data_IF_425679877894
#
_entry.id   IF_425679877894
#
_cell.length_a   1.000
_cell.length_b   1.000
_cell.length_c   1.000
_cell.angle_alpha   90.00
_cell.angle_beta   90.00
_cell.angle_gamma   90.00
#
_symmetry.space_group_name_H-M   'P 1'
#
loop_
_entity.id
_entity.type
_entity.pdbx_description
1 polymer ?
#
# COMPACT_ATOMS: atom_id res chain seq x y z
N UNK A 1 -8.58 15.41 -21.06
CA UNK A 1 -7.61 15.11 -20.06
C UNK A 1 -7.68 15.66 -19.00
N UNK A 2 -7.69 14.40 -18.18
CA UNK A 2 -7.90 13.56 -17.30
C UNK A 2 -7.06 14.55 -16.20
N UNK A 3 -7.25 15.33 -15.15
CA UNK A 3 -6.92 15.94 -13.92
C UNK A 3 -6.34 14.95 -12.85
N UNK A 4 -5.35 15.20 -12.28
CA UNK A 4 -5.30 14.23 -11.19
C UNK A 4 -3.92 14.36 -10.35
N UNK A 5 -4.64 14.32 -8.76
CA UNK A 5 -3.58 14.61 -7.67
C UNK A 5 -2.58 13.39 -7.45
N UNK A 6 -1.65 13.87 -7.09
CA UNK A 6 -1.23 12.72 -6.07
C UNK A 6 -0.32 13.08 -5.31
N UNK A 7 -0.90 11.69 -4.37
CA UNK A 7 -0.90 12.34 -2.75
C UNK A 7 0.62 11.72 -2.28
N UNK A 8 1.54 12.02 -2.30
CA UNK A 8 3.14 11.30 -2.05
C UNK A 8 3.56 11.25 -2.96
N UNK A 9 3.63 12.49 -3.77
CA UNK A 9 4.40 12.65 -5.27
C UNK A 9 5.45 12.89 -5.19
N UNK A 10 6.85 12.93 -4.27
CA UNK A 10 7.68 12.62 -3.98
C UNK A 10 8.29 11.05 -3.50
N UNK A 11 7.54 10.16 -3.61
CA UNK A 11 7.40 8.85 -3.50
C UNK A 11 8.01 7.89 -4.30
N UNK A 12 8.43 6.69 -4.29
CA UNK A 12 8.49 5.70 -5.14
C UNK A 12 6.95 5.19 -6.13
N UNK A 13 5.59 5.31 -5.48
CA UNK A 13 4.47 5.01 -6.61
C UNK A 13 4.08 6.34 -7.06
N UNK A 14 4.64 7.68 -6.36
CA UNK A 14 4.31 8.74 -7.24
C UNK A 14 4.93 9.22 -8.16
N UNK A 15 6.49 9.28 -7.79
CA UNK A 15 7.68 9.47 -8.95
C UNK A 15 7.19 8.66 -10.53
N UNK A 16 6.85 7.30 -9.97
CA UNK A 16 6.70 6.32 -11.26
C UNK A 16 5.09 6.78 -11.84
N UNK A 17 4.08 7.40 -11.02
CA UNK A 17 3.10 8.12 -11.83
C UNK A 17 3.35 8.71 -12.53
N UNK A 18 4.30 9.59 -12.32
CA UNK A 18 4.99 11.27 -13.11
C UNK A 18 5.29 11.04 -14.15
N UNK A 19 6.45 9.63 -14.36
CA UNK A 19 6.25 8.84 -15.13
C UNK A 19 5.71 8.45 -16.54
N UNK A 20 4.61 7.89 -15.85
CA UNK A 20 3.17 7.38 -16.32
C UNK A 20 2.74 9.04 -17.76
N UNK A 21 2.90 10.17 -16.69
CA UNK A 21 2.14 11.18 -17.29
C UNK A 21 2.91 12.34 -17.99
N UNK A 22 4.42 11.61 -18.18
CA UNK A 22 5.75 12.18 -18.87
C UNK A 22 5.28 11.31 -20.16
N UNK A 23 5.06 10.16 -20.03
CA UNK A 23 4.77 9.71 -21.26
C UNK A 23 3.56 10.05 -22.04
N UNK A 24 2.23 10.26 -21.31
CA UNK A 24 0.83 10.43 -21.44
C UNK A 24 0.43 11.78 -21.94
N UNK A 25 1.54 13.10 -21.97
CA UNK A 25 0.97 14.44 -21.32
C UNK A 25 0.13 14.97 -22.39
N UNK A 26 -0.91 13.99 -22.80
CA UNK A 26 -2.02 14.66 -23.92
C UNK A 26 -3.67 13.98 -22.86
N UNK A 27 -2.97 12.68 -21.82
CA UNK A 27 -4.35 12.24 -21.49
C UNK A 27 -4.67 13.02 -19.93
N UNK A 28 -2.87 12.99 -19.24
CA UNK A 28 -3.10 13.34 -18.14
C UNK A 28 -2.83 15.10 -17.78
N UNK A 29 -2.60 15.45 -16.98
CA UNK A 29 -2.04 16.51 -15.96
C UNK A 29 -2.25 16.99 -15.01
N UNK A 30 -1.49 16.79 -14.21
CA UNK A 30 -1.08 16.65 -12.54
C UNK A 30 -1.39 18.09 -12.01
N UNK A 31 -2.73 18.20 -11.39
CA UNK A 31 -3.24 19.59 -10.55
C UNK A 31 -2.84 19.36 -9.41
N UNK A 32 -2.70 18.39 -8.56
CA UNK A 32 -2.24 18.34 -7.36
C UNK A 32 -1.14 17.40 -7.24
N UNK A 33 -0.02 17.81 -6.41
CA UNK A 33 1.46 17.20 -5.95
C UNK A 33 1.36 17.12 -4.22
N UNK A 34 1.84 16.22 -3.95
CA UNK A 34 2.18 16.51 -2.45
C UNK A 34 3.75 16.07 -1.81
N UNK A 35 4.16 16.12 -0.84
CA UNK A 35 5.16 15.59 0.28
C UNK A 35 5.05 15.88 1.41
N UNK A 36 5.91 15.34 2.40
CA UNK A 36 6.16 15.26 3.73
C UNK A 36 6.78 16.10 3.93
N UNK A 37 8.53 15.80 3.43
CA UNK A 37 9.65 16.58 3.73
C UNK A 37 10.52 16.35 2.54
N UNK A 38 10.41 15.86 1.40
CA UNK A 38 11.38 16.13 0.32
C UNK A 38 10.55 17.60 -0.36
N UNK A 39 10.93 18.69 0.08
CA UNK A 39 10.68 19.71 -0.83
C UNK A 39 12.14 19.84 -2.10
N UNK A 40 12.77 19.60 -1.73
CA UNK A 40 13.35 19.85 -2.97
C UNK A 40 13.39 18.73 -4.34
N UNK A 41 12.85 17.62 -3.82
CA UNK A 41 11.98 16.97 -5.28
C UNK A 41 10.49 17.53 -5.82
N UNK A 42 10.04 18.13 -4.67
CA UNK A 42 8.91 18.37 -4.68
C UNK A 42 8.94 19.60 -5.84
N UNK A 43 9.57 20.84 -5.32
CA UNK A 43 9.94 21.91 -6.07
C UNK A 43 10.84 21.72 -7.93
N UNK A 44 11.05 20.46 -7.96
CA UNK A 44 11.66 19.99 -9.49
C UNK A 44 10.82 19.76 -9.90
N UNK A 45 9.49 18.94 -9.14
CA UNK A 45 8.28 18.29 -10.03
C UNK A 45 7.11 19.66 -9.70
N UNK A 46 7.34 20.47 -9.03
CA UNK A 46 6.67 22.22 -9.39
C UNK A 46 6.87 22.70 -10.90
N UNK A 47 8.37 22.49 -10.60
CA UNK A 47 8.84 23.24 -12.03
C UNK A 47 8.42 22.31 -13.36
N UNK A 48 8.42 21.46 -13.28
CA UNK A 48 8.39 20.41 -14.33
C UNK A 48 6.59 20.00 -14.97
N UNK A 49 6.11 19.99 -13.99
CA UNK A 49 4.36 19.79 -14.10
C UNK A 49 3.60 20.62 -13.95
N UNK A 50 3.96 21.83 -13.49
CA UNK A 50 3.17 23.09 -12.98
C UNK A 50 2.05 22.92 -12.62
N UNK A 51 1.60 22.19 -11.27
CA UNK A 51 -0.01 22.00 -10.58
C UNK A 51 0.07 23.43 -10.24
N UNK A 52 -1.73 23.10 -9.68
CA UNK A 52 -2.45 23.91 -9.59
C UNK A 52 -2.47 24.48 -8.26
N UNK A 53 -2.16 23.10 -7.64
CA UNK A 53 -1.73 22.73 -6.04
C UNK A 53 -0.95 22.55 -5.31
N UNK A 54 0.20 22.55 -4.55
CA UNK A 54 1.36 21.58 -4.04
C UNK A 54 1.19 21.50 -2.40
N UNK A 55 1.19 20.60 -1.87
CA UNK A 55 0.58 20.07 -0.55
C UNK A 55 2.15 20.22 -0.19
N UNK A 56 2.75 20.32 1.21
CA UNK A 56 3.43 20.45 2.15
C UNK A 56 2.70 19.99 3.61
N UNK A 57 2.84 19.03 3.79
CA UNK A 57 2.16 17.97 5.64
C UNK A 57 3.01 18.45 6.48
N UNK A 58 4.26 18.34 6.41
CA UNK A 58 5.18 19.10 7.70
C UNK A 58 5.11 20.84 7.68
N UNK A 59 5.20 20.97 8.79
CA UNK A 59 4.62 22.54 8.90
C UNK A 59 6.18 23.23 8.71
N UNK A 60 6.67 22.80 9.19
CA UNK A 60 8.44 22.67 9.00
C UNK A 60 8.81 23.26 7.54
N UNK A 61 8.84 22.24 7.32
CA UNK A 61 9.35 21.84 5.75
C UNK A 61 8.21 22.77 4.41
N UNK A 62 7.01 23.20 5.08
CA UNK A 62 6.07 23.82 4.58
C UNK A 62 6.21 24.93 4.45
N UNK A 63 6.89 25.84 5.53
CA UNK A 63 7.26 27.62 5.83
C UNK A 63 8.70 27.48 4.84
N UNK A 64 9.72 26.68 4.52
CA UNK A 64 10.84 27.03 3.64
C UNK A 64 10.46 26.65 2.44
N UNK A 65 8.95 25.75 2.03
CA UNK A 65 9.09 25.38 0.84
C UNK A 65 8.41 27.12 0.26
N UNK A 66 7.33 27.40 0.98
CA UNK A 66 6.73 28.61 0.77
C UNK A 66 7.57 29.98 0.60
N UNK A 67 8.58 30.05 1.28
CA UNK A 67 10.21 31.02 0.90
C UNK A 67 10.60 31.15 -0.10
N UNK A 68 10.31 29.76 -0.55
CA UNK A 68 11.83 29.45 -1.44
C UNK A 68 10.94 29.44 -3.20
N UNK A 69 9.22 29.10 -3.03
CA UNK A 69 8.31 29.18 -4.69
C UNK A 69 7.99 29.99 -4.61
N UNK A 70 8.18 30.52 -5.76
CA UNK A 70 7.31 31.75 -6.35
C UNK A 70 6.63 31.84 -7.77
N UNK A 71 6.41 30.04 -7.88
CA UNK A 71 5.38 29.81 -9.45
C UNK A 71 4.07 30.57 -8.51
N UNK A 72 3.18 29.90 -9.85
CA UNK A 72 1.76 30.06 -9.50
C UNK A 72 0.90 29.57 -9.02
N UNK A 73 1.52 27.96 -8.74
CA UNK A 73 0.19 27.17 -7.93
C UNK A 73 0.18 27.56 -6.27
N UNK A 74 -0.76 27.30 -5.78
CA UNK A 74 -1.47 27.19 -4.40
C UNK A 74 -0.57 26.14 -3.56
N UNK A 75 -0.07 26.98 -2.39
CA UNK A 75 0.63 26.01 -1.44
C UNK A 75 0.07 25.89 -0.70
N UNK A 76 -0.48 25.05 0.13
CA UNK A 76 -1.06 24.26 1.12
C UNK A 76 -0.51 23.91 2.13
N UNK A 77 -0.51 23.95 3.57
CA UNK A 77 0.43 23.51 4.60
C UNK A 77 -0.46 22.70 5.50
N UNK A 78 0.38 21.53 5.95
CA UNK A 78 -0.25 20.67 7.19
C UNK A 78 -1.31 19.59 6.88
N UNK A 79 -1.34 19.34 7.77
CA UNK A 79 -2.39 17.44 7.69
C UNK A 79 -3.46 17.51 7.08
N UNK A 80 -4.24 18.91 7.48
CA UNK A 80 -5.45 18.75 6.65
C UNK A 80 -5.76 19.26 5.23
N UNK A 81 -4.19 19.83 4.23
CA UNK A 81 -4.04 19.91 3.37
C UNK A 81 -4.11 19.07 2.28
N UNK A 82 -4.11 17.61 2.60
CA UNK A 82 -4.40 16.94 1.71
C UNK A 82 -5.48 16.43 0.98
N UNK A 83 -6.44 16.44 2.39
CA UNK A 83 -7.67 16.53 2.04
C UNK A 83 -8.49 17.58 0.84
N UNK A 84 -8.18 18.42 1.75
CA UNK A 84 -8.53 19.97 0.48
C UNK A 84 -8.07 19.70 -0.95
N UNK A 85 -6.83 19.83 -1.03
CA UNK A 85 -6.38 19.18 -2.08
C UNK A 85 -6.82 18.24 -3.06
N UNK A 86 -7.34 17.18 -2.43
CA UNK A 86 -7.79 15.90 -2.95
C UNK A 86 -9.22 16.19 -3.53
N UNK A 87 -10.07 17.24 -2.75
CA UNK A 87 -11.27 17.53 -2.91
C UNK A 87 -11.83 19.01 -3.97
N UNK A 88 -10.47 19.54 -4.61
CA UNK A 88 -10.42 20.25 -5.54
C UNK A 88 -11.37 20.09 -6.54
N UNK A 89 -12.06 20.99 -7.16
CA UNK A 89 -12.80 20.89 -8.32
C UNK A 89 -12.19 20.49 -9.84
N UNK A 90 -10.93 21.20 -9.99
CA UNK A 90 -10.10 20.38 -10.90
C UNK A 90 -9.56 19.48 -10.65
N UNK A 91 -9.97 18.77 -9.36
CA UNK A 91 -9.24 16.89 -9.65
C UNK A 91 -10.46 16.11 -10.34
N UNK A 92 -10.11 15.68 -11.25
CA UNK A 92 -10.84 14.30 -11.81
C UNK A 92 -10.41 12.84 -10.73
N UNK A 93 -9.42 12.59 -10.54
CA UNK A 93 -8.84 11.30 -9.89
C UNK A 93 -7.76 11.68 -8.81
N UNK A 94 -7.95 10.95 -7.80
CA UNK A 94 -6.72 11.24 -6.87
C UNK A 94 -6.24 9.87 -6.34
N UNK A 95 -4.82 9.72 -6.80
CA UNK A 95 -3.80 9.01 -6.49
C UNK A 95 -3.41 9.05 -5.45
N UNK A 96 -3.78 7.77 -4.59
CA UNK A 96 -2.88 7.74 -2.80
C UNK A 96 -1.91 7.06 -2.58
N UNK A 97 -0.83 7.68 -2.63
CA UNK A 97 0.54 7.04 -2.36
C UNK A 97 1.22 7.42 -1.25
N UNK A 98 0.30 8.22 -0.19
CA UNK A 98 1.26 8.65 0.98
C UNK A 98 1.17 6.99 1.82
N UNK A 99 2.59 7.51 3.22
CA UNK A 99 2.03 6.57 4.15
C UNK A 99 1.77 5.71 4.47
N UNK A 100 1.03 4.99 5.85
CA UNK A 100 0.98 5.03 7.19
C UNK A 100 -0.74 4.72 6.82
N UNK A 101 -1.45 5.44 7.80
CA UNK A 101 -2.68 6.01 8.39
C UNK A 101 -3.12 6.93 7.86
N UNK A 102 -1.80 8.03 6.89
CA UNK A 102 -2.03 9.73 6.50
C UNK A 102 -2.92 9.59 5.65
N UNK A 103 -2.78 8.29 4.25
CA UNK A 103 -3.73 8.50 3.31
C UNK A 103 -5.59 7.92 4.05
N UNK A 104 -5.84 7.60 4.95
CA UNK A 104 -7.03 7.48 4.90
C UNK A 104 -8.56 8.36 4.93
N UNK A 105 -7.95 9.45 5.67
CA UNK A 105 -9.30 10.99 5.94
C UNK A 105 -9.34 11.67 4.56
N UNK A 106 -8.19 12.15 3.95
CA UNK A 106 -8.01 12.10 2.09
C UNK A 106 -8.70 11.58 1.34
N UNK A 107 -8.76 9.74 1.58
CA UNK A 107 -9.03 9.47 0.33
C UNK A 107 -11.00 8.99 1.01
N UNK A 108 -11.25 9.23 2.19
CA UNK A 108 -12.63 9.61 2.52
C UNK A 108 -13.28 10.54 2.23
N UNK A 109 -12.43 11.41 2.28
CA UNK A 109 -12.70 13.00 1.29
C UNK A 109 -12.57 12.67 0.32
N UNK A 110 -11.51 12.49 -0.46
CA UNK A 110 -12.11 12.51 -2.27
C UNK A 110 -13.33 11.38 -2.64
N UNK A 111 -13.87 10.41 -1.73
CA UNK A 111 -14.71 9.74 -2.07
C UNK A 111 -16.29 10.69 -1.73
N UNK A 112 -15.74 11.25 -0.92
CA UNK A 112 -17.27 12.12 -0.37
C UNK A 112 -17.46 12.98 -1.84
N UNK A 113 -16.36 13.92 -1.89
CA UNK A 113 -16.33 14.63 -3.34
C UNK A 113 -16.60 14.27 -4.56
N UNK A 114 -16.90 13.02 -4.74
CA UNK A 114 -16.95 12.49 -6.29
C UNK A 114 -15.62 11.99 -6.84
N UNK A 115 -14.65 11.93 -6.11
CA UNK A 115 -13.62 11.96 -7.26
C UNK A 115 -13.10 10.61 -7.60
N UNK A 116 -12.89 9.60 -8.27
CA UNK A 116 -12.13 8.56 -8.58
C UNK A 116 -10.68 8.10 -7.73
N UNK A 117 -10.37 7.12 -7.24
CA UNK A 117 -9.76 6.53 -6.28
C UNK A 117 -8.95 5.79 -6.93
N UNK A 118 -7.30 5.93 -7.64
CA UNK A 118 -6.37 5.30 -7.51
C UNK A 118 -5.35 4.97 -6.34
N UNK A 119 -5.60 4.06 -5.19
CA UNK A 119 -5.05 3.40 -4.55
C UNK A 119 -4.10 2.85 -4.43
N UNK A 120 -3.21 2.84 -3.44
CA UNK A 120 -1.58 2.55 -3.60
C UNK A 120 -1.02 2.42 -2.01
N UNK A 121 -1.89 2.82 -0.94
CA UNK A 121 -1.55 2.75 0.03
C UNK A 121 -2.62 2.01 0.88
N UNK A 122 -2.13 0.94 1.29
CA UNK A 122 -2.91 -0.53 1.50
C UNK A 122 -3.39 -0.24 3.14
N UNK A 123 -2.58 0.76 3.47
CA UNK A 123 -3.14 0.76 5.11
C UNK A 123 -3.93 1.63 5.29
N UNK A 124 -4.76 1.88 3.81
CA UNK A 124 -5.99 3.06 4.49
C UNK A 124 -6.98 2.09 4.52
N UNK A 125 -7.20 0.98 3.31
CA UNK A 125 -8.17 -0.41 4.18
C UNK A 125 -7.89 -1.09 4.93
N UNK A 126 -6.34 -1.35 5.31
CA UNK A 126 -6.09 -2.48 6.42
C UNK A 126 -6.85 -1.29 8.02
N UNK A 127 -6.52 -0.52 8.15
CA UNK A 127 -7.20 0.75 9.49
C UNK A 127 -8.64 0.78 8.91
N UNK A 128 -9.05 1.17 7.86
CA UNK A 128 -10.54 1.96 7.41
C UNK A 128 -11.61 1.22 6.35
N UNK A 129 -10.74 -0.24 6.23
CA UNK A 129 -11.30 -0.62 4.66
C UNK A 129 -13.48 -0.94 4.53
N UNK A 130 -13.71 -0.71 5.71
CA UNK A 130 -15.23 -0.77 6.17
C UNK A 130 -15.41 0.33 5.44
N UNK A 131 -14.99 1.41 6.50
CA UNK A 131 -15.83 2.41 6.11
C UNK A 131 -15.46 3.47 4.76
N UNK A 132 -14.24 2.63 4.21
CA UNK A 132 -13.99 3.25 2.70
C UNK A 132 -14.74 2.82 1.51
N UNK A 133 -15.12 1.02 2.04
CA UNK A 133 -15.57 0.49 1.05
C UNK A 133 -17.05 0.96 0.94
N UNK A 134 -17.66 1.15 2.31
CA UNK A 134 -18.92 1.21 2.20
C UNK A 134 -19.23 3.24 2.34
N UNK A 135 -18.46 3.75 1.94
CA UNK A 135 -18.37 4.98 1.34
C UNK A 135 -18.27 5.37 -0.25
N UNK A 136 -17.26 4.27 -0.87
CA UNK A 136 -17.54 3.97 -2.27
C UNK A 136 -18.47 3.58 -2.81
N UNK A 137 -19.09 2.27 -2.46
CA UNK A 137 -20.58 1.87 -2.62
C UNK A 137 -21.41 2.56 -2.44
N UNK A 138 -21.84 3.44 -1.43
CA UNK A 138 -22.51 4.53 -1.19
C UNK A 138 -22.52 5.57 -2.27
N UNK A 139 -21.42 6.35 -2.57
CA UNK A 139 -21.23 7.57 -4.13
C UNK A 139 -21.17 6.56 -5.92
N UNK A 140 -20.73 5.17 -5.78
CA UNK A 140 -20.76 4.30 -6.49
C UNK A 140 -19.00 4.89 -7.06
N UNK A 141 -18.38 4.68 -6.28
CA UNK A 141 -17.10 4.86 -6.86
C UNK A 141 -16.31 3.68 -6.89
N UNK A 142 -15.41 3.15 -7.78
CA UNK A 142 -14.65 1.93 -8.04
C UNK A 142 -13.31 2.70 -7.46
N UNK A 143 -12.73 1.82 -6.38
CA UNK A 143 -11.57 1.59 -5.87
C UNK A 143 -10.74 1.29 -7.04
N UNK A 144 -9.78 1.63 -7.43
CA UNK A 144 -8.92 0.95 -8.62
C UNK A 144 -7.41 1.01 -7.76
N UNK A 145 -6.91 -0.55 -7.58
CA UNK A 145 -5.91 -1.21 -6.75
C UNK A 145 -4.59 -0.47 -7.54
N UNK A 146 -3.60 -0.13 -7.05
CA UNK A 146 -2.18 0.25 -7.67
C UNK A 146 -1.28 -0.64 -6.98
N UNK A 147 -1.98 -1.33 -5.85
CA UNK A 147 -0.24 -2.50 -5.80
C UNK A 147 -0.62 -3.32 -6.49
N UNK A 148 0.36 -4.07 -7.00
CA UNK A 148 0.69 -5.17 -7.74
C UNK A 148 0.16 -6.58 -8.08
N UNK A 149 -0.15 -6.86 -6.68
CA UNK A 149 -0.97 -7.98 -6.77
C UNK A 149 -2.37 -7.68 -6.21
N UNK A 150 -3.01 -6.61 -6.36
CA UNK A 150 -4.30 -6.14 -6.33
C UNK A 150 -4.53 -5.92 -7.31
N UNK A 151 -4.13 -5.35 -8.63
CA UNK A 151 -4.29 -5.17 -9.84
C UNK A 151 -4.35 -6.48 -10.39
N UNK A 152 -3.44 -6.90 -10.12
CA UNK A 152 -3.64 -8.45 -10.60
C UNK A 152 -4.67 -8.85 -10.63
N UNK A 153 -5.32 -9.24 -8.61
CA UNK A 153 -7.02 -9.70 -8.95
C UNK A 153 -7.77 -9.19 -9.62
N UNK A 154 -7.96 -7.97 -9.68
CA UNK A 154 -8.86 -6.80 -10.67
C UNK A 154 -8.76 -6.83 -11.77
N UNK A 155 -7.63 -7.23 -12.34
CA UNK A 155 -7.66 -7.29 -14.10
C UNK A 155 -7.95 -8.99 -13.98
N UNK A 156 -8.12 -10.16 -12.99
CA UNK A 156 -7.85 -10.94 -13.47
C UNK A 156 -9.64 -11.37 -13.20
N UNK A 157 -10.22 -10.37 -12.70
CA UNK A 157 -12.03 -10.16 -12.34
C UNK A 157 -12.64 -9.57 -13.04
N UNK A 158 -12.01 -9.16 -14.32
CA UNK A 158 -12.82 -8.18 -15.26
C UNK A 158 -13.98 -8.86 -16.03
N UNK A 159 -15.11 -8.75 -15.93
CA UNK A 159 -16.14 -9.88 -16.99
C UNK A 159 -16.23 -11.10 -16.48
N UNK A 160 -16.02 -11.42 -15.07
CA UNK A 160 -16.41 -11.91 -14.40
C UNK A 160 -17.52 -12.41 -13.39
N UNK A 161 -18.46 -13.50 -13.37
CA UNK A 161 -19.18 -12.66 -12.08
C UNK A 161 -18.54 -13.32 -10.66
N UNK A 162 -18.79 -12.30 -9.93
CA UNK A 162 -17.93 -12.38 -8.64
C UNK A 162 -18.71 -13.32 -7.57
N UNK A 163 -19.20 -13.62 -8.27
CA UNK A 163 -20.06 -15.65 -7.35
C UNK A 163 -19.45 -16.33 -7.65
N UNK A 164 -18.58 -16.18 -8.84
CA UNK A 164 -18.38 -17.57 -9.53
C UNK A 164 -16.16 -17.90 -8.75
N UNK A 165 -15.94 -16.52 -8.11
CA UNK A 165 -15.01 -16.67 -7.10
C UNK A 165 -14.36 -17.67 -6.28
N UNK A 166 -14.06 -19.12 -6.39
CA UNK A 166 -14.12 -19.79 -5.51
C UNK A 166 -12.78 -19.44 -4.57
N UNK A 167 -11.51 -18.74 -4.69
CA UNK A 167 -10.46 -18.33 -3.87
C UNK A 167 -9.94 -17.24 -4.94
N UNK A 168 -8.80 -16.16 -4.01
CA UNK A 168 -7.94 -15.76 -4.24
C UNK A 168 -6.70 -16.02 -3.71
N UNK A 169 -5.70 -16.34 -4.84
CA UNK A 169 -4.36 -16.96 -4.68
C UNK A 169 -3.32 -15.55 -4.68
N UNK A 170 -3.13 -15.07 -3.53
CA UNK A 170 -2.07 -13.93 -3.27
C UNK A 170 -1.10 -14.27 -3.70
N UNK A 171 0.17 -13.77 -4.30
CA UNK A 171 1.04 -14.15 -4.73
C UNK A 171 2.19 -13.09 -3.56
N UNK A 172 3.50 -13.63 -3.56
CA UNK A 172 4.45 -12.94 -2.77
C UNK A 172 6.01 -13.13 -3.20
N UNK A 173 6.61 -12.42 -3.22
CA UNK A 173 8.21 -13.16 -3.99
C UNK A 173 8.59 -13.51 -2.37
N UNK A 174 8.34 -13.56 -1.48
CA UNK A 174 8.98 -13.97 -0.11
C UNK A 174 10.12 -13.45 0.26
N UNK A 175 10.37 -12.25 0.35
CA UNK A 175 10.88 -11.35 0.49
C UNK A 175 12.71 -12.22 0.55
N UNK A 176 13.70 -10.96 1.07
CA UNK A 176 15.22 -11.36 1.02
C UNK A 176 15.39 -12.70 2.07
N UNK A 177 14.83 -13.48 2.84
CA UNK A 177 15.10 -13.98 4.11
C UNK A 177 14.08 -15.37 3.24
N UNK A 178 13.86 -15.80 2.53
CA UNK A 178 12.86 -16.34 1.60
C UNK A 178 13.80 -18.25 2.10
N UNK A 179 13.33 -18.95 3.12
CA UNK A 179 14.08 -19.90 3.42
C UNK A 179 14.88 -20.35 4.40
N UNK A 180 14.84 -19.03 5.02
CA UNK A 180 15.70 -18.88 6.37
C UNK A 180 15.41 -19.50 7.55
N UNK A 181 15.73 -20.25 8.72
CA UNK A 181 15.45 -20.35 9.93
C UNK A 181 14.93 -19.09 10.70
N UNK A 182 14.79 -19.63 11.93
CA UNK A 182 14.80 -18.88 13.32
C UNK A 182 15.78 -18.36 13.54
N UNK A 183 16.79 -19.16 13.36
CA UNK A 183 18.29 -18.92 14.23
C UNK A 183 19.03 -18.05 13.22
N UNK A 184 18.86 -18.01 11.93
CA UNK A 184 19.56 -17.66 10.54
C UNK A 184 18.89 -15.98 10.89
N UNK A 185 17.49 -15.37 11.25
CA UNK A 185 16.84 -14.43 11.13
C UNK A 185 17.38 -13.75 12.29
N UNK A 186 17.38 -14.42 13.59
CA UNK A 186 18.03 -13.88 15.14
C UNK A 186 19.23 -12.96 14.15
N UNK A 187 20.30 -13.21 13.61
CA UNK A 187 21.37 -12.60 13.82
C UNK A 187 21.36 -11.47 12.38
N UNK A 188 19.81 -11.57 11.54
CA UNK A 188 19.99 -10.38 10.43
C UNK A 188 19.93 -8.98 10.72
N UNK A 189 20.69 -8.27 10.23
CA UNK A 189 21.15 -6.67 10.03
C UNK A 189 19.95 -6.16 9.32
N UNK A 190 19.97 -4.62 9.59
CA UNK A 190 19.07 -3.61 9.08
C UNK A 190 19.01 -3.52 7.72
N UNK A 191 20.54 -3.60 7.34
CA UNK A 191 21.42 -3.42 5.58
C UNK A 191 20.98 -5.11 4.95
N UNK A 192 20.94 -6.46 5.99
CA UNK A 192 20.19 -7.46 5.01
C UNK A 192 19.16 -7.07 4.37
N UNK A 193 17.91 -6.57 5.66
CA UNK A 193 16.82 -6.47 5.57
C UNK A 193 15.89 -5.75 4.23
N UNK A 194 17.26 -4.94 4.03
CA UNK A 194 17.31 -3.79 3.15
C UNK A 194 17.24 -4.30 1.49
N UNK A 195 17.92 -5.53 1.37
CA UNK A 195 18.66 -6.32 0.34
C UNK A 195 17.28 -6.88 -0.70
N UNK A 196 16.08 -6.09 -1.02
CA UNK A 196 15.22 -6.91 -1.58
C UNK A 196 15.43 -7.54 -2.70
N UNK A 197 14.86 -9.00 -3.26
CA UNK A 197 16.04 -9.49 -4.54
C UNK A 197 15.53 -9.02 -5.95
N UNK A 198 14.08 -8.58 -5.90
CA UNK A 198 13.26 -8.45 -7.44
C UNK A 198 13.22 -6.58 -7.14
N UNK A 199 12.56 -6.07 -6.10
CA UNK A 199 11.71 -5.13 -6.34
C UNK A 199 12.40 -3.90 -5.60
N UNK A 200 12.64 -2.36 -6.12
CA UNK A 200 13.31 -1.15 -5.61
C UNK A 200 11.87 -0.67 -4.88
N UNK A 201 11.98 -0.67 -3.63
CA UNK A 201 11.07 -0.03 -2.74
C UNK A 201 11.10 0.70 -2.05
N UNK A 202 10.19 1.56 -1.31
CA UNK A 202 10.39 2.16 -0.21
C UNK A 202 11.16 2.01 0.62
N UNK A 203 11.74 2.71 1.64
CA UNK A 203 12.07 1.89 2.78
C UNK A 203 11.48 1.30 3.92
N UNK A 204 10.15 1.17 4.18
CA UNK A 204 9.22 0.70 5.09
C UNK A 204 8.57 -0.82 4.44
N UNK A 205 8.12 -0.52 2.99
CA UNK A 205 7.59 -1.75 2.70
C UNK A 205 8.95 -3.04 2.21
N UNK A 206 9.80 -2.24 2.02
CA UNK A 206 11.23 -2.99 1.88
C UNK A 206 11.87 -4.34 3.00
N UNK A 207 11.65 -3.43 4.34
CA UNK A 207 11.21 -3.87 5.38
C UNK A 207 9.97 -5.04 6.00
N UNK A 208 8.50 -4.62 5.33
CA UNK A 208 7.31 -5.17 5.43
C UNK A 208 7.18 -6.72 4.70
N UNK A 209 8.44 -6.18 3.51
CA UNK A 209 8.33 -7.54 2.98
C UNK A 209 9.94 -8.34 3.33
N UNK A 210 10.40 -8.33 3.80
CA UNK A 210 11.78 -8.82 4.55
C UNK A 210 11.12 -9.59 6.03
N UNK A 211 9.76 -8.97 6.12
CA UNK A 211 9.53 -9.83 7.55
C UNK A 211 7.82 -10.48 6.87
N UNK A 212 7.54 -10.00 5.79
CA UNK A 212 6.12 -10.75 5.35
C UNK A 212 4.98 -10.36 5.90
N UNK A 213 4.98 -8.79 6.49
CA UNK A 213 3.93 -7.94 6.72
C UNK A 213 3.21 -7.46 5.78
N UNK A 214 3.82 -7.01 5.08
CA UNK A 214 3.48 -6.51 3.33
C UNK A 214 2.33 -7.58 3.16
N UNK A 215 2.29 -8.55 3.07
CA UNK A 215 1.75 -9.89 2.54
C UNK A 215 0.66 -9.89 3.79
N UNK A 216 0.33 -9.54 5.00
CA UNK A 216 -0.05 -9.43 5.73
C UNK A 216 -1.46 -8.54 5.52
N UNK A 217 -0.47 -6.74 5.32
CA UNK A 217 -1.27 -5.87 5.01
C UNK A 217 -2.52 -6.40 3.90
N UNK A 218 -1.70 -6.59 3.04
CA UNK A 218 -1.77 -7.48 1.25
C UNK A 218 -3.44 -8.06 1.61
N UNK A 219 -3.24 -9.27 2.10
CA UNK A 219 -4.42 -10.26 2.60
C UNK A 219 -6.01 -9.38 3.21
N UNK A 220 -5.35 -8.30 4.03
CA UNK A 220 -6.55 -7.54 4.79
C UNK A 220 -6.91 -6.62 3.47
N UNK A 221 -6.58 -6.08 2.47
CA UNK A 221 -6.90 -5.36 1.95
C UNK A 221 -7.40 -5.95 0.63
N UNK A 222 -7.18 -7.34 0.13
CA UNK A 222 -7.75 -7.81 -0.70
C UNK A 222 -9.01 -8.09 -0.15
N UNK A 223 -9.26 -8.48 0.76
CA UNK A 223 -10.80 -8.87 2.30
C UNK A 223 -11.89 -7.96 1.26
N UNK A 224 -11.20 -6.28 1.60
CA UNK A 224 -11.86 -5.46 1.54
C UNK A 224 -12.22 -4.90 -0.16
N UNK A 225 -11.36 -4.65 -0.83
CA UNK A 225 -11.18 -4.82 -2.06
C UNK A 225 -12.01 -5.58 -2.60
N UNK A 226 -12.20 -7.04 -3.00
CA UNK A 226 -12.65 -7.53 -3.56
C UNK A 226 -13.77 -8.43 -3.24
N UNK A 227 -14.27 -8.19 -1.69
CA UNK A 227 -15.61 -8.88 -0.40
C UNK A 227 -15.07 -10.08 -0.26
N UNK A 228 -14.36 -10.64 -0.29
CA UNK A 228 -14.05 -12.19 -0.57
C UNK A 228 -13.39 -12.27 1.17
N UNK A 229 -14.01 -13.39 1.88
CA UNK A 229 -13.67 -14.28 2.90
C UNK A 229 -12.22 -14.20 3.12
N UNK A 230 -11.64 -14.08 4.46
CA UNK A 230 -10.48 -15.02 4.90
C UNK A 230 -10.23 -15.91 4.28
N UNK A 231 -11.06 -16.69 4.56
CA UNK A 231 -10.88 -18.46 4.05
C UNK A 231 -10.80 -18.65 2.56
N UNK A 232 -11.47 -18.03 1.78
CA UNK A 232 -11.32 -17.92 0.08
C UNK A 232 -9.76 -17.11 -0.08
N UNK A 233 -8.89 -16.71 0.76
CA UNK A 233 -7.35 -15.62 0.18
C UNK A 233 -6.34 -17.01 0.49
N UNK A 234 -5.86 -17.12 -0.20
CA UNK A 234 -4.42 -18.34 0.03
C UNK A 234 -3.32 -17.06 -0.52
N UNK A 235 -2.33 -17.65 0.46
CA UNK A 235 -0.79 -16.78 0.07
C UNK A 235 -0.01 -17.44 -0.71
N UNK A 236 0.62 -17.71 -1.80
CA UNK A 236 1.80 -18.24 -2.39
C UNK A 236 3.01 -17.55 -2.42
N UNK A 237 3.96 -18.44 -2.23
CA UNK A 237 5.65 -17.21 -2.44
C UNK A 237 5.88 -17.93 -4.25
N UNK A 238 5.73 -16.77 -5.21
CA UNK A 238 6.38 -16.86 -6.15
C UNK A 238 7.53 -16.29 -6.40
N UNK A 239 8.81 -16.82 -6.15
CA UNK A 239 9.92 -16.10 -5.93
C UNK A 239 10.55 -14.94 -7.42
N UNK A 240 10.26 -15.47 -8.48
CA UNK A 240 10.63 -14.96 -9.66
C UNK A 240 9.49 -13.47 -10.09
N UNK A 241 8.43 -13.23 -9.30
CA UNK A 241 7.67 -12.04 -9.58
C UNK A 241 7.24 -11.84 -10.67
N UNK A 242 6.81 -12.69 -11.73
CA UNK A 242 6.00 -12.84 -12.65
C UNK A 242 4.66 -13.21 -13.03
N UNK A 243 4.53 -13.85 -12.30
CA UNK A 243 2.71 -14.10 -11.32
C UNK A 243 2.78 -13.25 -10.25
N UNK A 244 1.79 -11.92 -10.61
CA UNK A 244 1.43 -10.87 -9.71
C UNK A 244 0.30 -11.36 -8.53
N UNK A 245 -0.50 -11.93 -9.05
CA UNK A 245 -1.75 -12.73 -8.49
C UNK A 245 -2.49 -13.27 -9.11
N UNK A 246 -3.78 -14.32 -8.56
CA UNK A 246 -4.65 -15.21 -9.52
C UNK A 246 -5.91 -15.63 -8.89
N UNK A 247 -6.70 -15.88 -9.86
CA UNK A 247 -8.33 -15.76 -9.08
C UNK A 247 -8.44 -17.36 -9.48
N UNK A 248 -8.86 -18.11 -8.65
CA UNK A 248 -9.37 -19.61 -9.31
C UNK A 248 -10.92 -19.37 -8.69
N UNK A 249 -11.64 -19.86 -9.84
CA UNK A 249 -12.60 -20.06 -9.91
C UNK A 249 -13.58 -21.35 -9.20
N UNK A 250 -14.94 -21.13 -9.65
CA UNK A 250 -15.85 -22.33 -9.38
C UNK A 250 -15.59 -23.97 -10.18
N UNK A 251 -15.57 -23.17 -11.46
CA UNK A 251 -15.52 -24.41 -12.26
C UNK A 251 -13.88 -24.79 -12.29
N UNK A 252 -12.93 -24.20 -11.54
CA UNK A 252 -11.60 -24.93 -11.63
C UNK A 252 -10.55 -24.32 -12.35
N UNK A 253 -11.25 -23.14 -13.25
CA UNK A 253 -10.54 -22.05 -13.90
C UNK A 253 -9.48 -21.45 -13.06
N UNK A 254 -8.24 -21.10 -13.25
CA UNK A 254 -7.64 -20.17 -12.55
C UNK A 254 -6.88 -19.35 -13.54
N UNK A 255 -7.35 -17.98 -13.46
CA UNK A 255 -7.24 -16.56 -14.14
C UNK A 255 -6.10 -15.68 -13.36
N UNK A 256 -4.78 -15.69 -14.32
CA UNK A 256 -3.65 -14.99 -13.73
C UNK A 256 -2.87 -13.50 -14.34
N UNK A 257 -2.64 -12.80 -14.10
CA UNK A 257 -2.10 -11.77 -14.32
C UNK A 257 -0.37 -11.77 -14.10
N UNK A 258 -0.01 -11.90 -15.92
CA UNK A 258 1.73 -12.34 -15.71
C UNK A 258 2.44 -10.71 -16.55
N UNK A 259 3.71 -10.59 -15.58
CA UNK A 259 3.81 -9.51 -16.50
C UNK A 259 5.74 -9.22 -15.39
N UNK A 260 6.67 -8.40 -15.96
CA UNK A 260 7.20 -7.97 -15.66
C UNK A 260 7.40 -7.23 -14.18
N UNK A 261 8.29 -7.31 -13.00
CA UNK A 261 7.68 -6.61 -11.72
C UNK A 261 8.23 -4.95 -12.32
N UNK A 262 7.30 -4.36 -12.13
CA UNK A 262 7.39 -3.01 -12.40
C UNK A 262 5.94 -2.02 -12.43
N UNK A 263 6.14 -1.41 -11.73
CA UNK A 263 5.40 -0.89 -11.09
C UNK A 263 4.24 0.17 -11.67
N UNK A 264 5.07 0.68 -12.96
CA UNK A 264 4.43 1.62 -13.92
C UNK A 264 2.93 0.76 -14.44
N UNK A 265 3.00 -0.39 -14.76
CA UNK A 265 2.12 -1.14 -15.19
C UNK A 265 0.84 -0.97 -14.57
N UNK A 266 0.72 -1.51 -13.63
CA UNK A 266 -0.32 -1.61 -12.32
C UNK A 266 -0.96 0.26 -12.42
N UNK A 267 0.18 1.18 -11.96
CA UNK A 267 -0.11 2.28 -11.88
C UNK A 267 -0.93 2.87 -13.63
N UNK A 268 -0.45 2.60 -14.45
CA UNK A 268 -0.71 3.32 -15.98
C UNK A 268 -2.40 2.42 -15.76
N UNK A 269 -2.79 1.31 -15.64
CA UNK A 269 -3.55 0.76 -15.74
C UNK A 269 -4.89 1.07 -14.76
N UNK A 270 -4.43 1.47 -13.36
CA UNK A 270 -5.15 2.20 -12.40
C UNK A 270 -5.77 3.95 -13.09
N UNK A 271 -4.79 4.52 -13.92
CA UNK A 271 -4.95 5.95 -14.15
C UNK A 271 -5.81 5.82 -15.66
N UNK A 272 -5.79 4.77 -16.72
CA UNK A 272 -6.21 4.74 -17.91
C UNK A 272 -7.24 3.70 -17.88
N UNK A 273 -7.70 2.57 -16.63
CA UNK A 273 -9.11 1.94 -16.86
C UNK A 273 -10.31 2.87 -16.95
N UNK A 274 -10.98 1.99 -18.33
CA UNK A 274 -10.52 0.33 -18.38
C UNK A 274 -9.55 0.18 -19.56
N UNK A 275 -8.88 0.97 -20.31
CA UNK A 275 -8.45 1.10 -21.71
C UNK A 275 -6.63 0.37 -20.65
N UNK A 276 -6.46 -0.47 -21.95
CA UNK A 276 -4.72 -0.61 -21.73
C UNK A 276 -4.06 0.18 -22.77
N UNK A 277 -2.99 0.78 -22.57
CA UNK A 277 -1.98 1.50 -23.44
C UNK A 277 -0.84 0.54 -23.68
N UNK A 278 0.21 1.44 -24.36
CA UNK A 278 1.34 0.31 -24.72
C UNK A 278 1.95 0.29 -23.64
N UNK A 279 3.30 -0.65 -22.81
CA UNK A 279 3.63 -0.83 -21.74
C UNK A 279 4.75 0.69 -21.76
N UNK A 280 4.80 1.13 -20.65
CA UNK A 280 5.37 2.15 -20.31
C UNK A 280 7.08 2.37 -20.35
N UNK A 281 7.65 0.42 -19.90
CA UNK A 281 8.98 0.01 -20.56
C UNK A 281 9.34 -0.43 -21.82
N UNK A 282 8.30 -0.09 -22.77
CA UNK A 282 8.30 -1.34 -23.54
C UNK A 282 8.56 -2.55 -23.54
N UNK A 283 9.58 -3.44 -22.57
CA UNK A 283 9.31 -4.61 -22.30
C UNK A 283 8.48 -5.43 -21.98
N UNK A 284 8.45 -6.85 -22.44
CA UNK A 284 7.24 -7.89 -22.34
C UNK A 284 8.27 -8.52 -21.96
N UNK A 285 7.38 -9.83 -21.32
CA UNK A 285 8.33 -11.31 -20.86
C UNK A 285 8.86 -11.97 -21.77
N UNK A 286 10.08 -12.34 -21.63
CA UNK A 286 10.81 -12.90 -22.77
C UNK A 286 10.16 -14.87 -22.01
N UNK A 287 9.30 -15.34 -22.95
CA UNK A 287 9.03 -16.49 -22.38
C UNK A 287 9.49 -17.53 -22.84
N UNK A 288 11.06 -17.16 -23.58
CA UNK A 288 12.03 -18.33 -23.99
C UNK A 288 12.83 -18.18 -23.03
N UNK A 289 12.85 -17.35 -22.37
CA UNK A 289 13.94 -17.25 -20.72
C UNK A 289 13.42 -17.65 -19.40
N UNK A 290 11.87 -17.95 -19.56
CA UNK A 290 11.30 -18.00 -18.29
C UNK A 290 10.86 -19.66 -18.07
N UNK A 291 12.10 -20.49 -18.40
CA UNK A 291 11.61 -21.89 -18.11
C UNK A 291 10.53 -22.34 -17.74
N UNK A 292 10.45 -22.19 -16.20
CA UNK A 292 10.05 -23.04 -15.15
C UNK A 292 9.35 -22.07 -14.29
N UNK A 293 7.70 -21.91 -13.72
CA UNK A 293 7.03 -21.73 -13.00
C UNK A 293 7.22 -21.70 -11.62
N UNK A 294 7.80 -21.60 -10.21
CA UNK A 294 7.89 -21.75 -9.24
C UNK A 294 6.93 -21.39 -8.03
N UNK A 295 6.24 -22.06 -7.81
CA UNK A 295 5.10 -21.83 -6.51
C UNK A 295 5.63 -22.79 -5.37
N UNK A 296 5.32 -21.98 -3.76
CA UNK A 296 6.24 -22.22 -2.61
C UNK A 296 4.70 -22.16 -1.42
N UNK A 297 4.81 -22.81 -0.62
CA UNK A 297 3.99 -22.76 0.36
C UNK A 297 4.98 -21.43 1.03
N UNK A 298 4.19 -20.18 1.63
CA UNK A 298 5.06 -19.18 2.79
C UNK A 298 4.70 -20.17 4.03
N UNK A 299 6.21 -20.06 4.97
CA UNK A 299 7.11 -20.88 5.75
C UNK A 299 5.85 -19.71 7.33
N UNK A 300 4.82 -19.86 7.87
CA UNK A 300 4.08 -19.28 8.73
C UNK A 300 4.87 -19.18 10.25
N UNK A 301 4.99 -20.61 10.16
CA UNK A 301 6.04 -20.55 11.67
C UNK A 301 7.44 -19.28 12.02
N UNK A 302 8.18 -19.29 11.05
CA UNK A 302 9.03 -18.60 10.57
C UNK A 302 8.46 -17.29 10.99
N UNK A 303 7.63 -17.15 9.88
CA UNK A 303 7.09 -15.31 9.29
C UNK A 303 6.11 -15.43 9.67
N UNK A 304 5.47 -15.34 11.59
CA UNK A 304 4.56 -14.95 11.83
C UNK A 304 3.38 -14.09 11.36
N UNK A 305 3.92 -13.39 10.67
CA UNK A 305 2.97 -11.57 10.29
C UNK A 305 1.98 -12.44 9.37
N UNK A 306 2.31 -13.34 8.28
CA UNK A 306 0.88 -13.58 8.08
C UNK A 306 -0.13 -14.37 9.18
N UNK A 307 0.45 -15.53 9.99
CA UNK A 307 -0.83 -15.91 10.67
C UNK A 307 -1.32 -14.83 11.79
N UNK A 308 -0.64 -14.01 12.32
CA UNK A 308 -1.16 -12.28 12.86
C UNK A 308 -2.21 -11.79 12.21
N UNK A 309 -1.74 -11.50 10.65
CA UNK A 309 -2.85 -10.77 9.93
C UNK A 309 -4.03 -11.51 9.63
N UNK A 310 -4.27 -12.44 9.65
CA UNK A 310 -5.11 -13.69 9.45
C UNK A 310 -5.80 -13.50 10.31
N UNK A 311 -5.69 -13.56 11.67
CA UNK A 311 -6.29 -13.60 13.25
C UNK A 311 -6.72 -12.05 13.17
N UNK A 312 -5.80 -11.25 13.28
CA UNK A 312 -6.69 -9.62 13.55
C UNK A 312 -7.50 -9.43 12.50
N UNK A 313 -7.68 -10.03 11.22
CA UNK A 313 -8.65 -9.80 9.93
C UNK A 313 -9.80 -10.62 10.33
N UNK A 314 -9.63 -11.78 11.05
CA UNK A 314 -10.60 -12.39 11.13
C UNK A 314 -11.84 -11.99 12.79
N UNK A 315 -10.71 -11.54 13.35
CA UNK A 315 -11.42 -11.05 14.54
C UNK A 315 -11.79 -9.52 14.53
N UNK A 316 -11.69 -8.99 13.00
CA UNK A 316 -12.36 -7.77 12.96
C UNK A 316 -12.44 -6.42 13.41
N UNK A 317 -12.78 -5.47 13.82
CA UNK A 317 -13.33 -4.33 14.06
C UNK A 317 -12.06 -3.88 13.91
N UNK A 318 -11.44 -2.84 14.77
CA UNK A 318 -10.28 -2.22 14.85
C UNK A 318 -9.32 -3.05 15.26
N UNK A 319 -9.34 -4.55 15.28
CA UNK A 319 -7.69 -5.31 15.22
C UNK A 319 -6.90 -5.37 14.57
N UNK A 320 -7.12 -5.09 13.34
CA UNK A 320 -6.52 -4.66 11.79
C UNK A 320 -5.84 -3.46 12.04
N UNK A 321 -6.70 -2.89 12.47
CA UNK A 321 -5.68 -0.97 12.99
C UNK A 321 -4.66 -1.00 13.86
N UNK A 322 -5.00 -2.44 14.33
CA UNK A 322 -3.89 -2.69 15.80
C UNK A 322 -2.88 -3.13 15.63
N UNK A 323 -3.26 -4.07 14.95
CA UNK A 323 -2.12 -4.72 13.73
C UNK A 323 -1.10 -3.80 13.12
N UNK A 324 -1.48 -3.27 12.21
CA UNK A 324 -0.74 -2.22 10.98
C UNK A 324 -0.12 -1.21 12.40
N UNK A 325 -0.77 -0.40 13.27
CA UNK A 325 0.08 0.53 14.42
C UNK A 325 0.66 -0.43 15.28
N UNK A 326 0.64 -1.27 15.48
CA UNK A 326 2.27 -2.47 16.10
C UNK A 326 3.37 -2.54 15.25
N UNK A 327 3.06 -2.83 14.11
CA UNK A 327 3.76 -3.60 13.04
C UNK A 327 4.94 -1.92 12.82
N UNK A 328 4.54 -0.82 12.61
CA UNK A 328 4.72 0.26 12.44
C UNK A 328 5.58 0.97 13.46
N UNK A 329 5.34 0.53 14.67
CA UNK A 329 6.29 0.77 15.65
C UNK A 329 7.61 0.17 16.13
N UNK A 330 7.31 -1.02 15.72
CA UNK A 330 8.27 -1.93 15.84
C UNK A 330 9.41 -2.01 14.72
N UNK A 331 8.46 -1.98 13.13
CA UNK A 331 9.65 -1.66 12.06
C UNK A 331 10.65 -0.17 12.33
N UNK A 332 9.67 0.41 12.97
CA UNK A 332 10.65 2.35 13.50
C UNK A 332 11.77 2.00 14.43
N UNK A 333 11.37 0.77 15.34
CA UNK A 333 12.29 0.65 16.47
C UNK A 333 13.47 -0.20 16.03
N UNK A 334 12.86 -0.90 14.82
CA UNK A 334 14.09 -1.97 14.54
C UNK A 334 14.80 -0.85 14.19
N UNK A 335 14.60 -0.01 12.90
CA UNK A 335 15.59 0.47 12.14
C UNK A 335 16.31 1.56 12.88
N UNK A 336 16.08 2.05 13.88
CA UNK A 336 16.61 2.55 15.13
C UNK A 336 17.76 1.81 16.04
N UNK A 337 17.54 0.40 15.73
CA UNK A 337 18.59 -0.48 16.86
C UNK A 337 18.29 -1.03 17.49
N UNK A 338 16.81 -0.61 18.14
CA UNK A 338 16.06 -0.80 19.69
C UNK A 338 15.31 -2.24 20.29
N UNK A 339 14.88 -3.03 18.46
CA UNK A 339 14.70 -4.26 18.79
C UNK A 339 15.34 -5.15 17.43
N UNK A 340 15.12 -6.29 18.07
CA UNK A 340 15.51 -7.14 16.89
C UNK A 340 14.84 -7.46 15.92
N UNK A 341 15.14 -8.38 14.89
CA UNK A 341 14.31 -8.47 13.66
C UNK A 341 13.39 -9.14 14.27
N UNK A 342 13.46 -10.43 14.93
CA UNK A 342 12.40 -11.63 15.17
C UNK A 342 11.47 -10.42 16.37
N UNK A 343 12.23 -9.45 17.00
CA UNK A 343 10.94 -9.11 17.91
C UNK A 343 10.30 -8.15 17.77
N UNK A 344 9.99 -7.89 16.18
CA UNK A 344 9.27 -7.45 15.50
C UNK A 344 8.03 -8.11 15.27
N UNK A 345 7.80 -9.12 14.99
CA UNK A 345 7.04 -10.08 15.17
C UNK A 345 6.63 -10.14 17.14
N UNK A 346 6.90 -10.29 17.81
CA UNK A 346 6.70 -10.53 19.52
C UNK A 346 5.96 -9.09 19.60
N UNK A 347 6.58 -7.83 19.42
CA UNK A 347 5.46 -6.86 19.51
C UNK A 347 4.48 -6.73 18.77
N UNK A 348 4.28 -7.24 17.72
CA UNK A 348 2.67 -7.46 17.07
C UNK A 348 1.44 -7.86 17.37
N UNK A 349 2.57 -9.50 17.96
CA UNK A 349 1.76 -10.41 18.60
C UNK A 349 0.95 -10.33 19.92
N UNK A 350 2.22 -9.71 20.65
CA UNK A 350 1.72 -9.39 22.35
C UNK A 350 0.66 -7.86 22.01
N UNK A 351 0.64 -6.87 21.24
CA UNK A 351 -0.37 -6.12 21.05
C UNK A 351 -1.35 -6.84 20.71
N UNK A 352 -1.82 -7.73 19.65
CA UNK A 352 -3.06 -7.91 19.40
C UNK A 352 -3.55 -9.22 20.27
N UNK A 353 -2.54 -9.85 21.66
CA UNK A 353 -2.60 -10.89 22.53
C UNK A 353 -3.82 -9.90 23.98
N UNK A 354 -3.05 -8.40 23.95
CA UNK A 354 -3.99 -7.89 24.92
C UNK A 354 -4.98 -7.13 23.95
N UNK A 355 -5.38 -6.99 22.86
CA UNK A 355 -6.12 -6.04 22.21
C UNK A 355 -7.57 -6.50 22.13
N UNK A 356 -8.15 -5.55 22.74
CA UNK A 356 -9.53 -5.70 22.56
C UNK A 356 -10.79 -5.17 21.47
N UNK A 357 -10.66 -5.89 20.44
CA UNK A 357 -11.34 -5.22 19.28
C UNK A 357 -12.72 -4.74 19.78
N UNK A 358 -12.94 -3.52 18.68
CA UNK A 358 -13.86 -2.38 19.42
C UNK A 358 -14.68 -2.75 17.94
N UNK A 359 -16.18 -2.15 17.33
CA UNK A 359 -16.70 -2.02 16.00
C UNK A 359 -16.00 -0.47 15.63
N UNK A 360 -15.92 -0.29 14.52
CA UNK A 360 -15.44 1.27 13.56
C UNK A 360 -16.69 1.21 13.14
N UNK A 361 -17.26 2.29 13.49
CA UNK A 361 -18.20 3.60 13.08
C UNK A 361 -17.70 4.72 12.07
N UNK A 362 -17.11 5.09 12.66
CA UNK A 362 -16.22 6.31 12.19
C UNK A 362 -14.93 6.81 11.71
N UNK A 363 -14.27 7.53 11.31
CA UNK A 363 -12.67 7.94 11.55
C UNK A 363 -12.49 7.91 12.81
N UNK A 364 -12.61 8.70 13.67
CA UNK A 364 -12.34 8.90 14.94
C UNK A 364 -11.84 7.85 15.80
N UNK A 365 -13.00 6.71 15.30
CA UNK A 365 -12.94 5.40 15.95
C UNK A 365 -11.70 4.99 15.65
N UNK A 366 -11.31 4.46 14.35
CA UNK A 366 -10.12 4.49 13.99
C UNK A 366 -8.83 5.15 14.22
N UNK A 367 -8.94 6.27 13.79
CA UNK A 367 -7.48 7.21 14.97
C UNK A 367 -7.34 7.23 16.34
N UNK A 368 -8.79 6.43 16.71
CA UNK A 368 -8.10 6.37 18.42
C UNK A 368 -7.92 5.12 18.90
N UNK A 369 -8.31 3.88 18.06
CA UNK A 369 -7.37 2.94 17.85
C UNK A 369 -6.02 2.60 17.56
N UNK A 370 -5.69 3.11 15.89
CA UNK A 370 -4.28 3.52 15.95
C UNK A 370 -3.27 4.22 16.82
N UNK A 371 -3.80 5.42 17.63
CA UNK A 371 -3.41 6.17 18.51
C UNK A 371 -3.70 4.80 19.90
N UNK A 372 -4.10 3.96 20.05
CA UNK A 372 -3.99 3.46 21.19
C UNK A 372 -3.00 2.75 21.31
N UNK A 373 -3.33 1.77 20.02
CA UNK A 373 -2.53 0.68 19.60
C UNK A 373 -1.04 0.90 19.59
N UNK A 374 -0.91 2.23 19.23
CA UNK A 374 0.56 2.47 18.95
C UNK A 374 1.85 2.68 20.52
N UNK A 375 0.63 3.26 21.26
CA UNK A 375 0.96 3.47 22.94
C UNK A 375 1.23 2.18 23.52
N UNK A 376 0.16 1.50 23.11
CA UNK A 376 0.71 -0.17 23.57
C UNK A 376 1.78 -0.68 23.01
N UNK A 377 2.06 -0.82 21.66
CA UNK A 377 3.16 -1.21 21.27
C UNK A 377 4.49 -0.57 21.73
N UNK A 378 4.28 0.79 22.20
CA UNK A 378 5.71 1.50 22.41
C UNK A 378 5.74 0.56 24.35
N UNK A 379 4.93 0.62 25.30
CA UNK A 379 5.21 0.11 26.06
C UNK A 379 5.62 -1.21 26.01
N UNK A 380 5.56 -2.21 25.06
CA UNK A 380 5.77 -3.70 25.43
C UNK A 380 7.45 -3.25 24.72
N UNK A 381 7.55 -2.62 23.49
CA UNK A 381 9.26 -1.52 23.48
C UNK A 381 9.53 -2.17 24.41
N UNK A 382 9.17 -0.46 24.97
CA UNK A 382 10.75 -0.45 26.43
C UNK A 382 10.30 -1.18 27.60
N UNK A 383 9.47 -2.05 27.74
CA UNK A 383 9.94 -3.09 28.56
C UNK A 383 10.44 -4.22 28.72
N UNK A 384 11.61 -4.21 27.36
CA UNK A 384 12.05 -5.16 26.77
C UNK A 384 11.67 -6.23 26.43
N UNK A 385 11.15 -5.95 25.47
CA UNK A 385 10.91 -7.46 24.90
C UNK A 385 12.80 -8.10 24.67
N UNK A 386 12.73 -8.83 25.48
CA UNK A 386 14.26 -10.11 25.82
C UNK A 386 14.62 -9.63 24.63
N UNK A 387 15.96 -9.18 24.83
CA UNK A 387 17.36 -9.55 24.14
C UNK A 387 17.57 -11.04 24.38
#
# INVERSE_FOLDING_TARGET
MKEIAILGSTGSIGTQTLDIVRIYPRLFHVSVISAKRNIDALFAQAEEFHPHTIVVTDEEAGKRFKDLYWGSAEVLVGEGALSTAACGNQVDLVLVSVVGIDGLKPTLDAIAAGKEIALANKETLVTGGELVMRAAKEKGILIRPVDSEHSAIFQSMLGQDKKAVHKILLTASGGPFRGYTREQLAQVTLEDAMKHPTWNMGRKVTLDSATMFNKGLEVIEARWLFDVDYDHIEVLVQPQSLIHSMVEYEDGSVIAQIGNPDMRLPIQFALTYPHRLPSPSHEFVDWKQVGSIITEQPDVEVFRSLRLAFEAGKRGGNATTAFNAANEEAIASFIKGQLSFLSIFDVVEETLTQWTSRHIHSLSDVLEADKEARRFAKKIINRGILC
#
